data_IF_779142755050
#
_entry.id   IF_779142755050
#
_cell.length_a   1.000
_cell.length_b   1.000
_cell.length_c   1.000
_cell.angle_alpha   90.00
_cell.angle_beta   90.00
_cell.angle_gamma   90.00
#
_symmetry.space_group_name_H-M   'P 1'
#
loop_
_entity.id
_entity.type
_entity.pdbx_description
1 polymer ?
#
# COMPACT_ATOMS: atom_id res chain seq x y z
N UNK A 1 -23.56 -5.07 -3.70
CA UNK A 1 -24.70 -5.17 -3.34
C UNK A 1 -24.92 -4.06 -2.60
N UNK A 2 -24.47 -3.89 -1.28
CA UNK A 2 -25.10 -2.75 -0.33
C UNK A 2 -24.92 -1.61 -0.76
N UNK A 3 -24.16 -1.26 -1.53
CA UNK A 3 -24.11 -0.10 -2.11
C UNK A 3 -25.74 0.66 -2.88
N UNK A 4 -26.31 -0.11 -3.87
CA UNK A 4 -27.43 -0.37 -4.55
C UNK A 4 -28.67 -0.20 -3.32
N UNK A 5 -28.32 -0.13 -2.21
CA UNK A 5 -29.32 -0.17 -1.09
C UNK A 5 -29.16 1.20 -0.27
N UNK A 6 -28.53 1.94 -0.11
CA UNK A 6 -27.86 2.87 0.41
C UNK A 6 -28.92 3.64 0.20
N UNK A 7 -29.20 4.51 -1.40
CA UNK A 7 -29.84 5.49 -1.15
C UNK A 7 -31.84 5.20 -1.04
N UNK A 8 -31.89 4.03 -0.83
CA UNK A 8 -33.49 3.44 -0.82
C UNK A 8 -33.38 3.77 1.09
N UNK A 9 -32.56 3.43 1.91
CA UNK A 9 -32.43 3.41 3.16
C UNK A 9 -31.86 4.97 3.64
N UNK A 10 -31.50 5.34 3.63
CA UNK A 10 -30.89 7.02 3.74
C UNK A 10 -31.93 8.03 3.11
N UNK A 11 -32.16 8.32 2.08
CA UNK A 11 -33.58 8.99 1.43
C UNK A 11 -34.49 9.38 2.27
N UNK A 12 -35.19 8.21 3.28
CA UNK A 12 -36.06 9.07 3.99
C UNK A 12 -35.77 9.59 5.37
N UNK A 13 -34.19 9.14 5.70
CA UNK A 13 -34.15 9.92 6.82
C UNK A 13 -33.16 11.73 6.47
N UNK A 14 -32.55 11.67 5.25
CA UNK A 14 -31.99 12.56 5.12
C UNK A 14 -32.63 13.48 3.98
N UNK A 15 -33.55 12.92 3.44
CA UNK A 15 -34.10 13.86 2.29
C UNK A 15 -33.22 14.44 1.35
N UNK A 16 -32.77 15.17 1.15
CA UNK A 16 -31.96 15.59 0.10
C UNK A 16 -30.34 15.73 0.15
N UNK A 17 -30.14 16.18 1.41
CA UNK A 17 -28.55 15.52 2.02
C UNK A 17 -28.25 14.40 2.27
N UNK A 18 -29.43 13.01 1.63
CA UNK A 18 -28.62 12.03 1.02
C UNK A 18 -27.38 12.51 0.13
N UNK A 19 -27.98 12.96 -0.94
CA UNK A 19 -26.76 13.07 -2.08
C UNK A 19 -25.24 12.61 -1.20
N UNK A 20 -24.82 13.99 -0.90
CA UNK A 20 -23.26 13.95 -0.05
C UNK A 20 -22.94 12.69 0.88
N UNK A 21 -24.33 12.50 1.33
CA UNK A 21 -24.03 11.34 2.51
C UNK A 21 -23.69 10.20 1.87
N UNK A 22 -24.41 9.68 0.18
CA UNK A 22 -24.21 8.86 -0.49
C UNK A 22 -22.93 8.44 -1.05
N UNK A 23 -22.04 9.18 -0.90
CA UNK A 23 -21.11 10.18 -2.29
C UNK A 23 -19.98 9.75 -1.12
N UNK A 24 -19.48 10.47 -0.19
CA UNK A 24 -18.95 9.95 1.02
C UNK A 24 -19.08 8.74 1.37
N UNK A 25 -19.62 8.07 1.86
CA UNK A 25 -20.33 6.74 2.19
C UNK A 25 -19.81 5.83 0.89
N UNK A 26 -20.08 5.57 -0.35
CA UNK A 26 -19.92 5.24 -1.47
C UNK A 26 -18.37 4.70 -1.71
N UNK A 27 -17.83 6.51 -1.80
CA UNK A 27 -16.31 6.47 -1.63
C UNK A 27 -15.01 5.70 -1.03
N UNK A 28 -16.02 5.98 0.31
CA UNK A 28 -15.05 5.34 1.38
C UNK A 28 -15.58 3.28 1.37
N UNK A 29 -16.43 3.11 0.93
CA UNK A 29 -17.00 1.41 0.63
C UNK A 29 -16.03 0.79 0.08
N UNK A 30 -16.38 1.42 -1.53
CA UNK A 30 -15.47 0.93 -2.95
C UNK A 30 -13.48 1.23 -2.84
N UNK A 31 -14.04 2.63 -1.78
CA UNK A 31 -12.18 2.51 -1.49
C UNK A 31 -11.69 1.21 -1.04
N UNK A 32 -12.33 1.42 -0.02
CA UNK A 32 -11.69 -0.22 1.38
C UNK A 32 -11.76 -1.44 0.41
N UNK A 33 -12.93 -1.56 -0.35
CA UNK A 33 -12.81 -3.33 -1.29
C UNK A 33 -11.64 -2.93 -2.20
N UNK A 34 -11.12 -1.85 -2.97
CA UNK A 34 -10.12 -1.54 -4.02
C UNK A 34 -8.72 -1.90 -2.94
N UNK A 35 -8.59 -1.37 -2.26
CA UNK A 35 -7.72 -1.35 -1.43
C UNK A 35 -7.38 -2.46 -0.68
N UNK A 36 -8.42 -3.71 -0.56
CA UNK A 36 -8.28 -5.33 0.02
C UNK A 36 -8.09 -5.82 -1.51
N UNK A 37 -8.18 -5.25 -2.87
CA UNK A 37 -7.49 -6.81 -3.87
C UNK A 37 -6.30 -6.31 -3.94
N UNK A 38 -5.66 -4.99 -4.15
CA UNK A 38 -4.53 -4.52 -3.68
C UNK A 38 -3.65 -4.70 -2.53
N UNK A 39 -4.04 -5.25 -1.83
CA UNK A 39 -3.35 -5.64 -0.31
C UNK A 39 -3.58 -7.20 -0.47
N UNK A 40 -4.35 -8.03 -1.12
CA UNK A 40 -4.45 -9.72 -1.86
C UNK A 40 -3.60 -9.86 -2.47
N UNK A 41 -3.04 -9.14 -3.53
CA UNK A 41 -2.36 -8.94 -4.83
C UNK A 41 -1.46 -7.48 -4.77
N UNK A 42 -0.06 -7.68 -3.50
CA UNK A 42 0.99 -6.03 -3.98
C UNK A 42 1.87 -6.29 -4.51
N UNK A 43 2.27 -7.34 -4.79
CA UNK A 43 3.17 -7.17 -5.95
C UNK A 43 3.43 -7.17 -7.34
N UNK A 44 1.46 -7.09 -7.90
CA UNK A 44 1.66 -6.14 -8.93
C UNK A 44 1.84 -4.99 -8.72
N UNK A 45 1.33 -4.04 -7.90
CA UNK A 45 2.02 -2.76 -8.23
C UNK A 45 3.25 -2.70 -7.11
N UNK A 46 3.98 -3.23 -6.46
CA UNK A 46 4.60 -2.57 -5.60
C UNK A 46 5.80 -2.85 -6.18
N UNK A 47 7.04 -1.72 -6.46
CA UNK A 47 8.18 -1.79 -7.26
C UNK A 47 9.46 -2.83 -6.88
N UNK A 48 8.81 -4.01 -6.56
CA UNK A 48 10.12 -5.20 -6.61
C UNK A 48 11.41 -5.20 -6.93
N UNK A 49 11.35 -4.63 -8.60
CA UNK A 49 12.69 -3.88 -8.74
C UNK A 49 13.70 -2.85 -8.50
N UNK A 50 13.03 -2.02 -7.83
CA UNK A 50 13.67 -0.96 -7.26
C UNK A 50 14.14 -1.41 -5.81
N UNK A 51 13.56 -2.63 -5.20
CA UNK A 51 13.81 -3.18 -4.01
C UNK A 51 14.77 -4.01 -3.93
N UNK A 52 14.66 -5.01 -5.19
CA UNK A 52 15.81 -5.80 -5.47
C UNK A 52 17.60 -5.15 -5.83
N UNK A 53 17.04 -3.82 -6.41
CA UNK A 53 18.05 -2.82 -6.94
C UNK A 53 19.24 -2.31 -5.59
N UNK A 54 17.67 -1.75 -4.60
CA UNK A 54 18.57 -1.40 -3.33
C UNK A 54 18.79 -2.45 -2.42
N UNK A 55 18.83 -3.71 -1.88
CA UNK A 55 19.23 -4.59 -1.35
C UNK A 55 20.11 -5.03 -2.06
N UNK A 56 20.75 -5.44 -3.81
CA UNK A 56 22.03 -5.63 -4.34
C UNK A 56 23.06 -4.60 -3.87
N UNK A 57 22.69 -2.79 -4.45
CA UNK A 57 23.41 -1.80 -3.83
C UNK A 57 24.38 -2.10 -2.33
N UNK A 58 22.84 -2.12 -1.65
CA UNK A 58 23.77 -2.18 -0.25
C UNK A 58 24.72 -3.59 0.53
N UNK A 59 24.12 -4.89 -0.46
CA UNK A 59 24.77 -6.11 -0.31
C UNK A 59 26.39 -5.19 -1.19
N UNK A 60 26.62 -4.88 -2.02
CA UNK A 60 27.44 -5.18 -2.86
C UNK A 60 28.99 -3.68 -2.06
N UNK A 61 27.63 -2.58 -1.25
CA UNK A 61 28.88 -1.67 0.11
C UNK A 61 28.92 -2.17 1.26
N UNK A 62 28.33 -3.41 1.54
CA UNK A 62 28.74 -4.22 2.93
C UNK A 62 29.53 -5.24 2.54
N UNK A 63 29.74 -6.02 1.30
CA UNK A 63 30.81 -6.54 1.16
C UNK A 63 32.54 -5.43 0.98
N UNK A 64 32.17 -4.18 0.26
CA UNK A 64 33.69 -3.70 0.27
C UNK A 64 33.98 -2.81 2.04
N UNK A 65 33.08 -3.03 2.78
CA UNK A 65 33.59 -2.09 4.21
C UNK A 65 34.03 -3.62 4.48
N UNK A 66 33.46 -4.89 4.83
CA UNK A 66 33.84 -5.60 5.49
C UNK A 66 35.55 -6.29 4.72
N UNK A 67 35.30 -6.20 3.64
CA UNK A 67 36.63 -6.31 3.02
C UNK A 67 37.59 -5.35 3.79
N UNK A 68 37.56 -3.69 4.06
CA UNK A 68 38.20 -3.51 4.41
C UNK A 68 38.31 -3.99 6.37
N UNK A 69 37.10 -4.06 6.68
CA UNK A 69 37.56 -4.39 8.43
C UNK A 69 38.02 -6.03 8.69
N UNK A 70 38.28 -6.68 7.72
CA UNK A 70 38.79 -7.39 7.79
C UNK A 70 40.41 -7.50 7.57
N UNK A 71 40.66 -6.95 6.90
CA UNK A 71 42.19 -6.35 6.13
C UNK A 71 42.59 -5.73 7.96
N UNK A 72 41.95 -4.83 8.22
CA UNK A 72 42.76 -4.26 9.60
C UNK A 72 42.65 -4.81 10.76
N UNK A 73 41.93 -6.05 10.92
CA UNK A 73 42.09 -6.70 11.61
C UNK A 73 43.27 -8.06 11.90
N UNK A 74 43.85 -8.31 10.45
CA UNK A 74 45.25 -8.78 10.36
C UNK A 74 45.99 -8.45 10.47
N UNK A 75 46.47 -6.89 10.58
CA UNK A 75 47.65 -6.36 10.61
C UNK A 75 47.48 -6.11 11.68
N UNK A 76 46.83 -6.19 12.83
CA UNK A 76 47.05 -6.56 14.43
C UNK A 76 47.89 -7.15 14.99
#
# INVERSE_FOLDING_TARGET
>A
MFLCLLPLTLRPVMGWSCVPAIFILSYALVGVDEIGVEVEEPFATLPLTSICRSVRDNLAALRTLMGHHYRMRADC
#
